data_IF_171289179711
#
_entry.id   IF_171289179711
#
_cell.length_a   1.000
_cell.length_b   1.000
_cell.length_c   1.000
_cell.angle_alpha   90.00
_cell.angle_beta   90.00
_cell.angle_gamma   90.00
#
_symmetry.space_group_name_H-M   'P 1'
#
loop_
_entity.id
_entity.type
_entity.pdbx_description
1 polymer ?
#
# COMPACT_ATOMS: atom_id res chain seq x y z
N UNK A 1 -2.05 -25.76 -16.82
CA UNK A 1 -2.90 -24.87 -17.75
C UNK A 1 -3.00 -23.21 -17.20
N UNK A 2 -2.40 -22.60 -17.82
CA UNK A 2 -2.08 -21.81 -17.60
C UNK A 2 -3.90 -20.70 -17.70
N UNK A 3 -4.78 -20.07 -16.96
CA UNK A 3 -5.38 -19.12 -17.67
C UNK A 3 -5.01 -17.86 -18.46
N UNK A 4 -5.36 -17.27 -19.35
CA UNK A 4 -4.91 -16.26 -20.57
C UNK A 4 -5.68 -15.13 -19.33
N UNK A 5 -5.32 -13.89 -19.33
CA UNK A 5 -5.69 -12.61 -18.85
C UNK A 5 -6.38 -11.92 -19.55
N UNK A 6 -7.30 -12.67 -20.60
CA UNK A 6 -8.18 -11.58 -21.36
C UNK A 6 -9.26 -11.49 -21.10
N UNK A 7 -9.72 -11.06 -19.47
CA UNK A 7 -10.91 -10.96 -19.28
C UNK A 7 -10.25 -9.16 -18.36
N UNK A 8 -9.63 -8.82 -18.08
CA UNK A 8 -9.87 -7.77 -17.25
C UNK A 8 -9.47 -6.31 -17.90
N UNK A 9 -9.05 -6.46 -19.29
CA UNK A 9 -9.21 -5.15 -19.89
C UNK A 9 -10.20 -4.68 -20.35
N UNK A 10 -11.61 -4.99 -19.78
CA UNK A 10 -12.86 -4.60 -20.02
C UNK A 10 -13.56 -3.16 -19.32
N UNK A 11 -12.59 -3.12 -18.14
CA UNK A 11 -13.73 -2.51 -17.24
C UNK A 11 -13.10 -0.93 -16.69
N UNK A 12 -11.85 -0.97 -17.32
CA UNK A 12 -10.98 0.48 -16.65
C UNK A 12 -11.54 1.70 -17.92
N UNK A 13 -12.71 0.96 -18.54
CA UNK A 13 -12.96 2.40 -19.56
C UNK A 13 -14.21 3.66 -19.04
N UNK A 14 -12.87 5.02 -19.03
CA UNK A 14 -13.39 6.06 -18.87
C UNK A 14 -14.67 6.77 -17.57
N UNK A 15 -14.13 6.13 -16.80
CA UNK A 15 -14.25 7.52 -15.53
C UNK A 15 -13.08 8.59 -15.95
N UNK A 16 -13.48 9.78 -16.43
CA UNK A 16 -12.66 11.11 -16.52
C UNK A 16 -11.84 11.00 -15.52
N UNK A 17 -10.67 10.91 -15.91
CA UNK A 17 -9.73 10.86 -14.48
C UNK A 17 -9.61 12.63 -13.83
N UNK A 18 -10.09 13.13 -12.98
CA UNK A 18 -10.27 13.91 -12.51
C UNK A 18 -8.87 14.41 -11.88
N UNK A 19 -8.38 16.00 -11.92
CA UNK A 19 -7.31 15.80 -11.31
C UNK A 19 -6.81 15.16 -10.44
N UNK A 20 -5.83 15.01 -9.73
CA UNK A 20 -5.26 14.05 -8.35
C UNK A 20 -5.44 15.45 -7.51
N UNK A 21 -6.32 14.88 -6.14
CA UNK A 21 -6.34 16.01 -5.35
C UNK A 21 -5.27 15.55 -4.43
N UNK A 22 -4.06 16.58 -3.52
CA UNK A 22 -2.92 15.89 -2.43
C UNK A 22 -3.49 17.26 -1.90
N UNK A 23 -4.08 16.46 -0.19
CA UNK A 23 -3.80 17.13 1.19
C UNK A 23 -2.73 16.80 2.15
N UNK A 24 -2.50 17.86 2.02
CA UNK A 24 -1.12 18.71 3.32
C UNK A 24 -1.74 18.86 4.45
N UNK A 25 -1.61 18.17 5.56
CA UNK A 25 -1.89 18.31 7.09
C UNK A 25 -0.84 18.36 7.59
N UNK A 26 -0.40 19.51 8.46
CA UNK A 26 0.45 19.56 9.70
C UNK A 26 -0.66 19.01 10.99
N UNK A 27 0.91 17.78 11.56
CA UNK A 27 0.18 17.25 12.55
C UNK A 27 0.76 17.14 13.64
N UNK A 28 -0.31 17.23 14.69
CA UNK A 28 0.20 17.13 16.23
C UNK A 28 0.49 15.74 16.73
N UNK A 29 1.11 15.65 17.77
CA UNK A 29 1.02 14.34 18.71
C UNK A 29 -0.13 14.05 19.05
N UNK A 30 -1.25 15.15 19.88
CA UNK A 30 -2.50 14.80 20.50
C UNK A 30 -3.72 14.85 19.38
N UNK A 31 -3.20 14.99 17.83
CA UNK A 31 -4.43 14.85 16.80
C UNK A 31 -4.08 14.44 15.95
N UNK A 32 -2.62 13.38 15.52
CA UNK A 32 -2.68 12.54 14.71
C UNK A 32 -3.11 11.78 13.95
N UNK A 33 -4.05 10.98 15.05
CA UNK A 33 -4.97 9.97 14.05
C UNK A 33 -6.28 10.49 13.35
N UNK A 34 -6.90 11.78 14.28
CA UNK A 34 -7.61 12.27 13.27
C UNK A 34 -7.34 13.40 12.23
N UNK A 35 -5.91 13.69 12.33
CA UNK A 35 -5.37 14.13 11.18
C UNK A 35 -5.22 13.58 10.15
N UNK A 36 -4.81 12.54 10.35
CA UNK A 36 -4.40 11.54 9.05
C UNK A 36 -5.55 11.50 8.79
N UNK A 37 -6.97 10.79 9.45
CA UNK A 37 -8.70 10.63 8.77
C UNK A 37 -9.08 12.33 7.52
N UNK A 38 -8.57 13.11 8.52
CA UNK A 38 -8.78 14.29 7.60
C UNK A 38 -8.24 14.69 6.42
N UNK A 39 -6.76 14.27 6.31
CA UNK A 39 -6.37 13.76 5.25
C UNK A 39 -6.66 12.92 4.03
N UNK A 40 -6.85 11.90 4.33
CA UNK A 40 -7.65 11.15 3.55
C UNK A 40 -8.82 11.50 2.88
N UNK A 41 -9.76 12.02 3.90
CA UNK A 41 -11.36 12.15 3.38
C UNK A 41 -10.96 13.69 2.18
N UNK A 42 -10.03 14.40 3.08
CA UNK A 42 -10.08 15.66 2.21
C UNK A 42 -9.21 15.31 0.57
N UNK A 43 -8.17 13.95 0.45
CA UNK A 43 -7.97 13.75 -0.70
C UNK A 43 -8.94 13.40 -1.51
N UNK A 44 -10.00 12.65 -0.92
CA UNK A 44 -11.30 12.13 -1.76
C UNK A 44 -11.11 10.54 -2.19
N UNK A 45 -10.63 9.93 -0.83
CA UNK A 45 -10.04 8.44 -0.71
C UNK A 45 -11.36 7.63 -1.25
N UNK A 46 -12.61 8.25 -0.76
CA UNK A 46 -14.06 7.33 -1.03
C UNK A 46 -14.47 7.38 -2.58
N UNK A 47 -13.63 8.43 -3.04
CA UNK A 47 -14.51 8.77 -4.36
C UNK A 47 -14.53 8.05 -5.43
N UNK A 48 -12.98 6.97 -4.47
CA UNK A 48 -11.65 6.10 -5.82
C UNK A 48 -12.42 5.17 -5.28
N UNK A 49 -12.38 4.66 -3.55
CA UNK A 49 -12.21 3.22 -3.46
C UNK A 49 -13.81 2.86 -3.59
N UNK A 50 -13.69 1.72 -3.59
CA UNK A 50 -15.28 0.58 -3.25
C UNK A 50 -15.28 -0.20 -1.68
N UNK A 51 -16.31 0.43 -0.87
CA UNK A 51 -16.23 -0.60 0.48
C UNK A 51 -16.05 -2.00 0.51
N UNK A 52 -16.84 -2.41 -0.33
CA UNK A 52 -16.92 -3.53 -1.22
C UNK A 52 -15.60 -4.92 -1.40
N UNK A 53 -14.72 -3.73 -1.75
CA UNK A 53 -13.53 -4.42 -1.57
C UNK A 53 -12.39 -4.57 -0.85
N UNK A 54 -11.56 -5.38 -0.96
CA UNK A 54 -10.58 -5.62 0.01
C UNK A 54 -9.82 -4.65 0.09
N UNK A 55 -9.20 -3.75 1.22
CA UNK A 55 -8.65 -2.58 0.83
C UNK A 55 -7.00 -2.88 1.51
N UNK A 56 -5.98 -3.08 0.97
CA UNK A 56 -4.82 -3.28 0.87
C UNK A 56 -3.68 -2.18 1.57
N UNK A 57 -3.61 -2.29 2.78
CA UNK A 57 -2.45 -1.10 3.62
C UNK A 57 -1.29 -1.71 3.05
N UNK A 58 -0.75 -1.20 2.03
CA UNK A 58 1.00 -1.67 1.62
C UNK A 58 1.75 -1.00 2.34
N UNK A 59 2.37 -1.43 3.79
CA UNK A 59 3.00 -1.22 4.86
C UNK A 59 4.78 -0.88 4.48
N UNK A 60 5.06 0.22 4.77
CA UNK A 60 6.16 0.15 4.17
C UNK A 60 7.47 -0.03 5.30
N UNK A 61 8.47 -1.22 5.33
CA UNK A 61 9.46 -1.36 6.49
C UNK A 61 11.04 -1.20 6.24
N UNK A 62 11.46 -0.21 6.17
CA UNK A 62 12.89 -0.49 5.34
C UNK A 62 14.09 -0.67 6.14
N UNK A 63 13.91 -1.58 7.68
CA UNK A 63 14.85 -1.55 8.29
C UNK A 63 13.98 -2.38 9.26
N UNK A 64 14.42 -3.35 9.61
CA UNK A 64 14.08 -4.98 10.40
C UNK A 64 14.18 -4.20 12.23
N UNK A 65 15.26 -3.77 11.88
CA UNK A 65 15.55 -3.07 14.01
C UNK A 65 14.67 -1.55 13.67
N UNK A 66 13.81 -1.26 14.57
CA UNK A 66 13.24 0.24 15.00
C UNK A 66 14.40 1.36 14.62
N UNK A 67 13.75 2.11 14.06
CA UNK A 67 14.80 3.43 14.12
C UNK A 67 13.74 4.73 13.41
N UNK A 68 13.60 5.88 14.13
CA UNK A 68 12.60 6.81 14.09
C UNK A 68 12.87 7.33 12.63
N UNK A 69 11.66 7.34 12.14
CA UNK A 69 11.25 7.83 10.58
C UNK A 69 11.72 7.28 9.39
N UNK A 70 11.97 5.78 9.66
CA UNK A 70 12.76 4.69 8.94
C UNK A 70 11.39 4.02 8.00
N UNK A 71 10.27 3.70 8.99
CA UNK A 71 9.43 2.49 8.64
C UNK A 71 8.27 3.34 8.53
N UNK A 72 6.73 2.71 7.83
CA UNK A 72 5.72 3.30 8.17
C UNK A 72 5.21 3.81 9.71
N UNK A 73 5.12 4.94 9.98
CA UNK A 73 5.06 5.35 11.77
C UNK A 73 3.70 4.01 12.31
N UNK A 74 3.36 3.49 13.29
CA UNK A 74 2.67 2.88 14.28
C UNK A 74 1.08 3.97 13.72
N UNK A 75 1.28 5.36 14.26
CA UNK A 75 0.22 6.17 14.12
C UNK A 75 -0.61 6.29 12.92
N UNK A 76 0.53 6.07 12.12
CA UNK A 76 0.22 6.71 10.72
C UNK A 76 -1.04 5.03 10.35
N UNK A 77 -0.14 3.61 10.58
CA UNK A 77 -1.36 2.58 10.46
C UNK A 77 -2.40 2.80 11.04
N UNK A 78 -2.53 2.97 12.37
CA UNK A 78 -3.34 3.04 13.21
C UNK A 78 -4.86 4.37 12.71
N UNK A 79 -4.55 5.26 12.40
CA UNK A 79 -4.89 6.38 12.45
C UNK A 79 -5.59 5.69 10.17
N UNK A 80 -5.00 5.29 10.12
CA UNK A 80 -5.32 5.28 8.63
C UNK A 80 -6.90 3.74 8.67
N UNK A 81 -6.37 3.13 9.60
CA UNK A 81 -7.47 1.84 10.13
C UNK A 81 -8.12 2.60 10.74
N UNK A 82 -8.53 3.42 11.42
CA UNK A 82 -9.51 3.87 12.37
C UNK A 82 -10.22 4.61 11.60
N UNK A 83 -9.91 5.30 10.32
CA UNK A 83 -10.45 6.24 9.22
C UNK A 83 -11.36 4.93 8.37
N UNK A 84 -10.54 4.39 7.98
CA UNK A 84 -11.16 3.37 7.14
C UNK A 84 -12.42 2.68 7.51
N UNK A 85 -12.09 1.91 9.11
CA UNK A 85 -13.20 1.38 9.64
C UNK A 85 -14.56 2.46 10.32
N UNK A 86 -14.11 3.51 10.59
CA UNK A 86 -15.38 4.54 11.13
C UNK A 86 -16.11 4.90 9.32
N UNK A 87 -15.25 5.05 8.05
CA UNK A 87 -16.22 5.23 7.03
C UNK A 87 -16.62 3.72 6.09
N UNK A 88 -16.80 3.11 7.08
CA UNK A 88 -17.68 1.67 6.55
C UNK A 88 -16.47 0.04 5.98
N UNK A 89 -15.26 0.81 5.63
CA UNK A 89 -14.19 -0.22 5.38
C UNK A 89 -14.08 -1.45 6.56
N UNK A 90 -14.57 -2.83 5.77
CA UNK A 90 -14.45 -4.03 6.90
C UNK A 90 -13.59 -4.66 6.56
N UNK A 91 -12.80 -5.09 5.19
CA UNK A 91 -12.21 -5.89 4.48
C UNK A 91 -10.69 -4.93 4.25
N UNK A 92 -10.18 -5.09 5.39
CA UNK A 92 -8.92 -4.09 5.47
C UNK A 92 -7.55 -5.00 5.82
N UNK A 93 -6.79 -5.05 5.34
CA UNK A 93 -5.56 -6.42 5.07
C UNK A 93 -4.29 -5.48 4.64
N UNK A 94 -3.73 -5.40 6.50
CA UNK A 94 -2.45 -4.66 6.40
C UNK A 94 -1.21 -5.63 5.79
N UNK A 95 -0.42 -5.44 4.26
CA UNK A 95 0.18 -5.86 3.58
C UNK A 95 2.10 -5.43 3.78
N UNK A 96 2.56 -6.52 4.05
CA UNK A 96 4.07 -6.35 4.50
C UNK A 96 5.17 -6.52 2.68
N UNK A 97 6.10 -6.63 2.63
CA UNK A 97 7.26 -6.74 1.95
C UNK A 97 8.36 -7.17 2.69
N UNK A 98 8.92 -8.58 1.88
CA UNK A 98 10.24 -8.84 2.69
C UNK A 98 11.37 -8.47 1.54
N UNK A 99 12.39 -8.08 1.82
CA UNK A 99 13.26 -8.09 1.23
C UNK A 99 14.54 -8.66 0.94
N UNK A 100 15.99 -8.93 0.04
CA UNK A 100 17.04 -9.65 0.16
C UNK A 100 17.64 -9.51 1.40
N UNK A 101 17.59 -8.27 2.30
CA UNK A 101 18.26 -7.72 3.30
C UNK A 101 17.09 -7.22 4.61
N UNK A 102 15.89 -7.45 4.37
CA UNK A 102 14.94 -6.72 5.24
C UNK A 102 14.21 -8.27 5.49
N UNK A 103 13.95 -8.50 6.76
CA UNK A 103 13.14 -9.22 7.33
C UNK A 103 11.46 -8.87 7.87
N UNK A 104 10.43 -9.13 6.62
CA UNK A 104 9.64 -8.08 7.26
C UNK A 104 8.62 -8.23 8.47
N UNK A 105 8.98 -10.12 9.19
CA UNK A 105 8.10 -10.14 10.11
C UNK A 105 9.01 -9.55 11.66
N UNK A 106 10.31 -9.87 11.36
CA UNK A 106 10.66 -8.97 12.49
C UNK A 106 10.77 -7.54 12.65
N UNK A 107 10.49 -7.10 11.25
CA UNK A 107 10.60 -5.79 11.08
C UNK A 107 8.99 -5.04 12.01
N UNK A 108 8.13 -5.84 11.09
CA UNK A 108 6.84 -5.94 11.58
C UNK A 108 6.56 -5.50 13.17
N UNK A 109 6.82 -6.31 13.68
CA UNK A 109 6.98 -6.53 15.22
C UNK A 109 8.20 -5.61 16.12
N UNK A 110 9.11 -5.38 15.24
CA UNK A 110 10.26 -4.11 15.49
C UNK A 110 9.41 -3.21 15.89
N UNK A 111 9.24 -2.11 14.71
CA UNK A 111 8.53 -1.03 14.12
C UNK A 111 7.11 -1.13 14.57
N UNK A 112 6.77 -1.73 15.42
CA UNK A 112 5.15 -1.90 16.33
C UNK A 112 3.98 -1.98 14.80
N UNK A 113 3.99 -2.31 14.44
CA UNK A 113 2.06 -2.50 13.49
C UNK A 113 2.14 -3.53 13.42
N UNK A 114 2.62 -4.74 14.13
CA UNK A 114 1.83 -6.17 15.06
C UNK A 114 0.83 -5.51 15.81
N UNK A 115 1.92 -5.12 16.86
CA UNK A 115 1.14 -4.52 17.95
C UNK A 115 -0.71 -3.60 17.76
N UNK A 116 -0.31 -3.01 16.40
CA UNK A 116 -1.39 -2.08 15.42
C UNK A 116 -2.60 -2.92 15.39
N UNK A 117 -2.66 -3.78 14.12
CA UNK A 117 -2.88 -4.82 13.74
C UNK A 117 -3.61 -5.85 14.50
N UNK A 118 -3.18 -5.81 15.81
CA UNK A 118 -3.60 -6.64 17.21
C UNK A 118 -4.64 -6.13 17.56
N UNK A 119 -4.54 -4.94 17.58
CA UNK A 119 -5.68 -4.08 18.29
C UNK A 119 -6.87 -4.04 17.89
N UNK A 120 -6.80 -3.62 16.18
CA UNK A 120 -7.92 -3.97 15.57
C UNK A 120 -8.03 -5.48 15.10
N UNK A 121 -7.84 -6.19 15.17
CA UNK A 121 -7.93 -7.30 15.30
C UNK A 121 -7.80 -7.64 13.67
N UNK A 122 -7.22 -7.37 12.90
CA UNK A 122 -6.34 -7.60 11.96
C UNK A 122 -5.56 -8.77 11.75
N UNK A 123 -5.35 -9.41 10.59
CA UNK A 123 -4.03 -10.21 9.82
C UNK A 123 -3.49 -9.83 8.86
N UNK A 124 -2.02 -9.57 9.08
CA UNK A 124 -1.22 -9.42 8.12
C UNK A 124 -0.63 -10.56 6.84
N UNK A 125 -1.11 -9.98 5.58
CA UNK A 125 -0.25 -10.62 4.50
C UNK A 125 1.02 -10.41 4.58
N UNK A 126 2.15 -11.24 4.24
CA UNK A 126 3.26 -10.91 3.91
C UNK A 126 3.96 -11.50 2.47
N UNK A 127 3.61 -11.18 1.55
CA UNK A 127 3.75 -11.15 -0.40
C UNK A 127 4.79 -11.59 -0.74
N UNK A 128 5.82 -12.52 -0.28
CA UNK A 128 7.18 -13.55 -0.31
C UNK A 128 6.08 -14.76 -0.37
N UNK A 129 5.24 -15.00 0.78
CA UNK A 129 4.50 -16.16 0.74
C UNK A 129 3.19 -16.27 0.02
N UNK A 130 3.08 -15.27 -1.07
CA UNK A 130 2.21 -15.49 -1.81
C UNK A 130 1.80 -16.16 -3.23
N UNK A 131 1.09 -16.15 -4.10
CA UNK A 131 1.21 -16.49 -5.57
C UNK A 131 1.76 -15.40 -6.34
N UNK A 132 2.76 -15.25 -6.99
CA UNK A 132 2.94 -14.33 -7.76
C UNK A 132 2.49 -14.73 -9.28
N UNK A 133 2.31 -13.92 -10.04
CA UNK A 133 1.83 -14.01 -11.25
C UNK A 133 2.70 -13.11 -11.97
N UNK A 134 2.70 -14.11 -13.42
CA UNK A 134 3.02 -13.14 -14.87
C UNK A 134 2.04 -11.90 -15.25
N UNK A 135 2.88 -10.51 -15.36
CA UNK A 135 1.62 -9.66 -15.89
C UNK A 135 2.13 -8.84 -16.74
N UNK A 136 1.47 -8.56 -17.76
CA UNK A 136 2.10 -7.61 -19.18
C UNK A 136 0.70 -6.19 -19.51
N UNK A 137 0.83 -5.44 -18.49
CA UNK A 137 0.03 -3.92 -18.87
C UNK A 137 0.08 -3.75 -19.94
N UNK A 138 -1.21 -3.38 -20.47
CA UNK A 138 -1.59 -2.81 -21.46
C UNK A 138 -0.96 -1.86 -21.54
N UNK A 139 -0.22 -0.79 -20.64
CA UNK A 139 0.42 0.81 -21.02
C UNK A 139 1.50 0.20 -21.35
N UNK A 140 2.18 0.95 -21.59
CA UNK A 140 3.95 1.22 -22.21
C UNK A 140 4.59 1.31 -20.48
N UNK A 141 5.26 0.29 -20.54
CA UNK A 141 6.24 0.47 -19.22
C UNK A 141 7.94 1.07 -19.47
N UNK A 142 7.63 1.63 -20.78
CA UNK A 142 9.32 2.23 -20.88
C UNK A 142 9.72 1.22 -20.96
N UNK A 143 10.92 1.72 -20.00
CA UNK A 143 11.97 0.44 -20.31
C UNK A 143 12.19 -0.95 -19.78
N UNK A 144 10.99 -1.03 -18.61
CA UNK A 144 10.62 -2.12 -18.17
C UNK A 144 10.47 -3.43 -19.47
N UNK A 145 10.07 -2.75 -20.65
CA UNK A 145 9.05 -3.32 -21.78
C UNK A 145 10.85 -3.85 -22.09
N UNK A 146 11.95 -3.21 -22.25
CA UNK A 146 12.94 -3.41 -22.45
C UNK A 146 13.71 -4.67 -21.99
N UNK A 147 13.51 -4.77 -20.14
CA UNK A 147 14.05 -5.92 -20.00
C UNK A 147 13.09 -6.84 -19.27
N UNK A 148 11.83 -6.71 -19.11
CA UNK A 148 11.06 -8.17 -18.89
C UNK A 148 10.43 -7.93 -20.06
N UNK A 149 10.41 -8.64 -20.88
CA UNK A 149 9.59 -8.57 -22.46
C UNK A 149 8.44 -9.72 -22.60
N UNK A 150 8.56 -10.81 -21.39
CA UNK A 150 7.03 -11.58 -21.11
C UNK A 150 6.55 -10.82 -20.35
N UNK A 151 7.21 -9.63 -19.38
CA UNK A 151 5.87 -9.17 -18.73
C UNK A 151 6.55 -9.29 -17.08
N UNK A 152 5.96 -8.58 -16.48
CA UNK A 152 6.62 -8.30 -14.40
C UNK A 152 6.00 -9.67 -13.73
N UNK A 153 6.57 -10.01 -12.69
CA UNK A 153 5.81 -10.76 -11.67
C UNK A 153 5.76 -9.91 -10.71
N UNK A 154 3.84 -9.78 -10.75
CA UNK A 154 3.14 -9.48 -9.42
C UNK A 154 2.34 -10.20 -8.85
N UNK A 155 2.31 -10.02 -7.19
CA UNK A 155 1.59 -10.84 -6.56
C UNK A 155 0.20 -10.94 -6.52
N UNK A 156 -0.70 -11.75 -6.58
CA UNK A 156 -2.16 -12.04 -7.34
C UNK A 156 -2.78 -11.44 -6.21
N UNK A 157 -2.76 -11.37 -4.90
CA UNK A 157 -3.35 -10.92 -3.72
C UNK A 157 -3.17 -9.54 -4.04
N UNK A 158 -2.55 -8.45 -5.05
CA UNK A 158 -2.56 -6.96 -5.61
C UNK A 158 -3.63 -6.70 -6.32
N UNK A 159 -4.58 -7.48 -7.14
CA UNK A 159 -5.40 -7.64 -8.13
C UNK A 159 -6.93 -7.38 -7.40
N UNK A 160 -7.61 -6.51 -8.22
CA UNK A 160 -8.76 -6.02 -8.34
C UNK A 160 -9.39 -5.33 -6.65
N UNK A 161 -8.16 -4.83 -6.38
CA UNK A 161 -8.14 -4.46 -4.76
C UNK A 161 -8.18 -2.78 -4.62
N UNK A 162 -8.48 -2.49 -3.38
CA UNK A 162 -8.26 -0.96 -3.23
C UNK A 162 -6.98 -1.29 -2.12
N UNK A 163 -5.85 -0.22 -2.64
CA UNK A 163 -4.61 -0.32 -2.30
C UNK A 163 -3.93 1.40 -1.81
N UNK A 164 -4.14 1.11 -0.49
CA UNK A 164 -3.23 2.58 0.23
C UNK A 164 -1.67 2.29 0.42
N UNK A 165 -0.86 2.91 0.07
CA UNK A 165 0.18 3.32 -0.04
C UNK A 165 0.55 3.85 1.60
N UNK A 166 1.22 3.14 2.42
CA UNK A 166 2.10 3.73 3.68
C UNK A 166 3.46 3.80 3.81
N UNK A 167 3.95 4.51 2.80
CA UNK A 167 5.48 5.00 2.88
C UNK A 167 6.01 6.38 4.09
N UNK A 168 7.30 5.95 4.28
CA UNK A 168 7.88 7.01 4.15
C UNK A 168 8.56 8.11 3.74
N UNK A 169 8.42 9.51 3.22
CA UNK A 169 9.32 10.60 2.85
C UNK A 169 11.24 10.51 3.31
N UNK A 170 11.29 10.00 2.57
CA UNK A 170 13.01 9.68 2.75
C UNK A 170 14.10 9.82 2.06
N UNK A 171 15.26 9.87 2.65
CA UNK A 171 16.36 9.89 0.88
C UNK A 171 16.59 8.27 0.85
N UNK A 172 17.23 7.94 -0.12
CA UNK A 172 17.39 6.28 -0.49
C UNK A 172 18.61 6.64 -1.39
N UNK A 173 19.85 5.68 -0.89
CA UNK A 173 20.73 5.50 -1.82
C UNK A 173 20.91 5.39 -3.57
N UNK A 174 19.88 4.39 -3.65
CA UNK A 174 19.74 4.05 -5.17
C UNK A 174 18.55 5.07 -5.93
N UNK A 175 17.87 5.19 -5.18
CA UNK A 175 16.21 5.95 -6.25
C UNK A 175 16.18 7.70 -5.77
N UNK A 176 17.56 8.10 -4.65
CA UNK A 176 17.31 9.11 -4.42
C UNK A 176 16.44 9.92 -3.42
N UNK A 177 15.08 9.12 -3.78
CA UNK A 177 13.59 9.65 -3.02
C UNK A 177 13.25 8.51 -2.30
N UNK A 178 12.38 7.88 -1.09
CA UNK A 178 11.49 6.97 -1.10
C UNK A 178 10.54 7.79 -0.90
N UNK A 179 8.76 7.25 -1.61
CA UNK A 179 7.61 7.69 -1.18
C UNK A 179 6.81 6.46 -2.02
N UNK A 180 5.67 6.73 -2.32
CA UNK A 180 4.79 6.02 -3.16
C UNK A 180 4.93 4.98 -3.89
N UNK A 181 5.81 5.76 -4.93
CA UNK A 181 6.06 4.99 -6.43
C UNK A 181 7.37 3.62 -5.82
N UNK A 182 7.80 4.02 -4.55
CA UNK A 182 8.75 3.24 -4.45
C UNK A 182 8.13 1.91 -3.40
N UNK A 183 7.44 2.33 -2.84
CA UNK A 183 7.09 1.57 -1.90
C UNK A 183 6.28 -0.10 -2.08
#
# INVERSE_FOLDING_TARGET
MFQTSDNLDSDINSKSISKPTVAVIKTDPDSIISDIGSAMRTAGYKEVFSPDLDTILKVNISWQHYYPACSTSPWQLDGVIQTLKDDGFEKIIPTHNGTVVVDAREGAISNKHTNVEEKHGLNSVFLEDEEWISFKPSGKMLVLDEIFNDGIHIPKHLIGKNIIHLPTMKTHVFTTITGAMKN
#
